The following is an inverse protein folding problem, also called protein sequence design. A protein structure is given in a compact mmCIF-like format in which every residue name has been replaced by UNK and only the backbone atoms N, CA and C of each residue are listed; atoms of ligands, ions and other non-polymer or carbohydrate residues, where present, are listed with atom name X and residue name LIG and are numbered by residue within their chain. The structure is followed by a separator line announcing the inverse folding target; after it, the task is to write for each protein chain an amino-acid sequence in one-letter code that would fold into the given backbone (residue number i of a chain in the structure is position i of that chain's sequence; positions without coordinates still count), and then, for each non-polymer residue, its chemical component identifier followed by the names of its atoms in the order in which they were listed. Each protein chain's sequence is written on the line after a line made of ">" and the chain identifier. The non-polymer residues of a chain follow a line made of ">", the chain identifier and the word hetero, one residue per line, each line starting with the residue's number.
data_IF_344303994006
#
_entry.id   IF_344303994006
#
_cell.length_a   1.000
_cell.length_b   1.000
_cell.length_c   1.000
_cell.angle_alpha   90.00
_cell.angle_beta   90.00
_cell.angle_gamma   90.00
#
_symmetry.space_group_name_H-M   'P 1'
#
loop_
_entity.id
_entity.type
_entity.pdbx_description
1 polymer ?
#
# COMPACT_ATOMS: atom_id res chain seq x y z
N UNK A 1 -15.02 44.93 -10.77
CA UNK A 1 -15.66 43.76 -11.29
C UNK A 1 -15.39 42.72 -10.58
N UNK A 2 -16.24 41.90 -9.31
CA UNK A 2 -16.16 40.62 -8.42
C UNK A 2 -16.62 39.58 -9.35
N UNK A 3 -15.61 38.88 -8.78
CA UNK A 3 -15.94 37.56 -9.61
C UNK A 3 -16.83 36.85 -8.62
N UNK A 4 -18.36 36.31 -9.39
CA UNK A 4 -19.00 35.68 -8.37
C UNK A 4 -18.49 34.42 -7.97
N UNK A 5 -18.11 33.95 -6.63
CA UNK A 5 -17.92 32.41 -6.43
C UNK A 5 -18.62 31.59 -7.14
N UNK A 6 -18.68 30.19 -7.62
CA UNK A 6 -19.57 29.35 -8.42
C UNK A 6 -19.57 28.41 -6.91
N UNK A 7 -20.70 28.10 -7.04
CA UNK A 7 -21.57 27.16 -6.55
C UNK A 7 -20.58 25.83 -5.58
N UNK A 8 -20.06 25.47 -6.64
CA UNK A 8 -19.04 24.32 -6.30
C UNK A 8 -17.98 24.85 -5.31
N UNK A 9 -17.84 25.80 -5.58
CA UNK A 9 -16.15 26.53 -4.64
C UNK A 9 -16.84 27.27 -3.16
N UNK A 10 -18.57 27.36 -3.26
CA UNK A 10 -18.86 27.47 -2.34
C UNK A 10 -18.88 26.37 -1.13
N UNK A 11 -19.14 25.46 -1.41
CA UNK A 11 -19.21 24.04 -1.11
C UNK A 11 -18.43 23.31 -0.51
N UNK A 12 -17.35 23.28 -0.93
CA UNK A 12 -15.99 22.95 -0.81
C UNK A 12 -15.47 23.44 0.45
N UNK A 13 -15.84 25.27 0.43
CA UNK A 13 -15.09 26.23 1.63
C UNK A 13 -16.32 26.06 2.88
N UNK A 14 -17.55 25.69 2.62
CA UNK A 14 -18.53 25.48 3.88
C UNK A 14 -18.37 24.03 4.51
N UNK A 15 -17.61 22.91 4.40
CA UNK A 15 -17.10 21.50 4.54
C UNK A 15 -16.00 21.24 4.60
N UNK A 16 -14.68 22.33 4.68
CA UNK A 16 -13.71 22.28 5.28
C UNK A 16 -14.07 21.76 6.82
N UNK A 17 -14.30 20.53 7.23
CA UNK A 17 -13.81 19.63 8.32
C UNK A 17 -12.27 19.12 8.07
N UNK A 18 -11.59 18.83 9.74
CA UNK A 18 -10.65 18.22 9.69
C UNK A 18 -11.22 16.56 9.44
N UNK A 19 -11.71 15.86 8.60
CA UNK A 19 -11.95 14.19 8.51
C UNK A 19 -11.13 13.33 8.84
N UNK A 20 -10.19 13.55 9.81
CA UNK A 20 -9.19 12.24 10.46
C UNK A 20 -9.42 12.41 11.73
N UNK A 21 -9.94 11.62 12.32
CA UNK A 21 -9.17 11.01 13.91
C UNK A 21 -8.71 9.69 13.59
N UNK A 22 -7.43 9.77 13.67
CA UNK A 22 -6.89 8.45 13.65
C UNK A 22 -6.34 7.97 15.24
N UNK A 23 -6.83 7.14 15.26
CA UNK A 23 -6.81 6.29 16.52
C UNK A 23 -5.59 5.47 16.30
N UNK A 24 -4.42 5.47 17.17
CA UNK A 24 -3.33 3.78 16.90
C UNK A 24 -3.43 4.14 18.78
N UNK A 25 -3.24 2.42 18.72
CA UNK A 25 -2.86 2.13 19.92
C UNK A 25 -1.16 0.93 19.97
N UNK A 26 -0.24 1.45 20.95
CA UNK A 26 1.17 0.19 20.02
C UNK A 26 0.53 -1.31 21.04
N UNK A 27 0.97 -2.00 19.95
CA UNK A 27 1.09 -3.56 20.81
C UNK A 27 2.46 -3.84 20.39
N UNK A 28 3.11 -5.01 21.56
CA UNK A 28 4.07 -4.76 21.73
C UNK A 28 4.03 -6.62 21.80
N UNK A 29 4.65 -7.26 21.28
CA UNK A 29 4.98 -8.90 21.56
C UNK A 29 6.09 -9.38 21.44
N UNK A 30 7.06 -9.64 22.81
CA UNK A 30 8.31 -9.73 22.96
C UNK A 30 8.58 -11.36 22.40
N UNK A 31 9.13 -11.59 21.61
CA UNK A 31 9.60 -12.99 21.20
C UNK A 31 11.17 -13.31 21.45
N UNK A 32 11.63 -14.51 22.05
CA UNK A 32 12.66 -15.18 22.02
C UNK A 32 13.44 -15.43 20.85
N UNK A 33 14.87 -14.74 20.39
CA UNK A 33 14.78 -14.82 18.97
C UNK A 33 15.53 -15.90 18.72
N UNK A 34 15.63 -16.81 17.88
CA UNK A 34 16.75 -17.63 16.59
C UNK A 34 16.88 -16.57 15.65
N UNK A 35 18.32 -16.61 15.45
CA UNK A 35 18.76 -15.52 14.77
C UNK A 35 19.17 -16.16 12.89
N UNK A 36 17.96 -15.89 12.15
CA UNK A 36 18.53 -15.61 10.45
C UNK A 36 17.07 -14.62 10.38
N UNK A 37 17.99 -13.52 9.54
CA UNK A 37 17.45 -12.36 9.15
C UNK A 37 16.06 -12.66 8.13
N UNK A 38 15.15 -12.22 8.27
CA UNK A 38 14.02 -12.59 7.25
C UNK A 38 14.27 -12.00 6.13
N UNK A 39 13.59 -13.11 5.11
CA UNK A 39 13.69 -12.43 3.77
C UNK A 39 13.19 -11.03 3.43
N UNK A 40 13.86 -10.09 2.58
CA UNK A 40 13.19 -8.99 2.22
C UNK A 40 12.77 -9.33 0.36
N UNK A 41 12.08 -8.16 0.41
CA UNK A 41 11.42 -7.92 -1.18
C UNK A 41 11.21 -6.62 -1.71
N UNK A 42 11.42 -6.00 -2.76
CA UNK A 42 11.58 -4.74 -3.76
C UNK A 42 10.12 -5.38 -4.88
N UNK A 43 9.40 -4.27 -4.55
CA UNK A 43 8.30 -4.49 -5.56
C UNK A 43 7.83 -3.16 -5.72
N UNK A 44 7.37 -3.22 -7.15
CA UNK A 44 6.97 -2.07 -7.93
C UNK A 44 5.62 -1.70 -8.28
N UNK A 45 4.26 -1.32 -6.99
CA UNK A 45 3.44 -1.05 -7.04
C UNK A 45 2.38 -0.64 -7.72
N UNK A 46 3.07 0.74 -8.25
CA UNK A 46 2.67 1.54 -9.59
C UNK A 46 3.51 2.11 -10.67
N UNK A 47 3.49 2.01 -11.92
CA UNK A 47 4.46 2.42 -12.91
C UNK A 47 3.76 3.58 -13.27
N UNK A 48 2.75 4.29 -12.64
CA UNK A 48 2.45 5.37 -13.41
C UNK A 48 1.77 4.79 -14.92
N UNK A 49 1.55 3.85 -15.26
CA UNK A 49 0.70 3.47 -16.33
C UNK A 49 -0.94 3.60 -15.67
N UNK A 50 -1.89 4.16 -16.50
CA UNK A 50 -3.58 4.27 -16.26
C UNK A 50 -4.20 2.57 -15.66
N UNK A 51 -4.57 2.49 -14.22
CA UNK A 51 -5.11 1.36 -14.07
C UNK A 51 -6.65 1.33 -14.97
N UNK A 52 -6.87 0.15 -15.51
CA UNK A 52 -7.93 0.17 -15.78
C UNK A 52 -8.97 -1.60 -15.31
N UNK A 53 -10.10 -0.70 -14.46
CA UNK A 53 -10.99 -1.65 -13.64
C UNK A 53 -12.03 -2.12 -14.41
N UNK A 54 -12.55 -3.28 -14.09
CA UNK A 54 -13.21 -4.11 -15.08
C UNK A 54 -14.86 -3.39 -14.84
N UNK A 55 -15.05 -2.38 -13.19
CA UNK A 55 -16.11 -1.72 -13.03
C UNK A 55 -16.32 -0.30 -13.39
N UNK A 56 -15.42 0.04 -14.50
CA UNK A 56 -15.35 1.83 -14.48
C UNK A 56 -14.93 1.92 -16.11
N UNK A 57 -15.51 3.05 -16.85
CA UNK A 57 -15.16 3.59 -18.03
C UNK A 57 -14.19 4.01 -18.14
N UNK A 58 -13.67 4.74 -16.84
CA UNK A 58 -12.46 5.43 -16.68
C UNK A 58 -11.60 4.79 -16.42
N UNK A 59 -10.47 5.21 -16.82
CA UNK A 59 -8.76 4.75 -16.08
C UNK A 59 -8.99 5.28 -14.83
N UNK A 60 -7.85 4.43 -13.89
CA UNK A 60 -7.67 5.29 -12.48
C UNK A 60 -5.93 5.58 -12.75
N UNK A 61 -5.89 7.28 -12.25
CA UNK A 61 -4.53 6.82 -12.33
C UNK A 61 -3.81 7.39 -11.09
N UNK A 62 -2.79 6.79 -10.32
CA UNK A 62 -2.78 7.77 -8.64
C UNK A 62 -1.95 9.10 -9.58
N UNK A 63 -2.21 9.96 -8.62
CA UNK A 63 -1.37 10.94 -8.66
C UNK A 63 -0.10 10.81 -7.31
N UNK A 64 0.66 10.76 -7.58
CA UNK A 64 2.21 10.25 -7.29
C UNK A 64 2.44 11.71 -6.38
N UNK A 65 2.53 13.01 -7.05
CA UNK A 65 3.04 14.08 -6.29
C UNK A 65 2.63 14.53 -5.09
N UNK A 66 0.81 14.24 -4.85
CA UNK A 66 0.47 14.74 -3.78
C UNK A 66 0.09 13.63 -2.72
N UNK A 67 0.44 12.46 -2.99
CA UNK A 67 0.38 11.08 -2.08
C UNK A 67 1.28 11.10 -0.54
N UNK A 68 0.63 11.29 0.37
CA UNK A 68 1.00 11.19 1.41
C UNK A 68 1.74 9.60 1.83
N UNK A 69 3.22 9.53 1.90
CA UNK A 69 3.99 8.35 2.02
C UNK A 69 4.21 8.41 3.70
N UNK A 70 3.91 9.23 4.50
CA UNK A 70 3.77 9.07 6.38
C UNK A 70 3.53 7.52 6.68
N UNK A 71 3.21 6.58 6.64
CA UNK A 71 2.26 5.60 6.90
C UNK A 71 3.72 4.69 5.92
N UNK A 72 4.33 4.15 6.59
CA UNK A 72 5.15 3.30 6.02
C UNK A 72 5.00 1.92 6.43
N UNK A 73 4.48 1.41 7.73
CA UNK A 73 4.03 0.63 7.89
C UNK A 73 2.59 -0.18 7.22
N UNK A 74 2.80 -0.64 6.21
CA UNK A 74 1.95 -1.59 5.94
C UNK A 74 2.34 -3.06 5.55
N UNK A 75 0.67 -3.86 5.68
CA UNK A 75 0.30 -5.05 5.65
C UNK A 75 0.90 -5.44 4.04
N UNK A 76 1.46 -6.74 3.25
CA UNK A 76 1.61 -6.87 2.21
C UNK A 76 0.64 -8.47 2.04
N UNK A 77 -0.24 -8.24 1.79
CA UNK A 77 -1.63 -9.40 1.30
C UNK A 77 -1.48 -10.04 0.09
N UNK A 78 -1.87 -11.34 -0.04
CA UNK A 78 -1.83 -12.38 -1.26
C UNK A 78 -3.42 -12.28 -1.33
N UNK A 79 -3.49 -11.71 -2.54
CA UNK A 79 -4.91 -11.55 -3.26
C UNK A 79 -6.18 -10.53 -2.68
N UNK A 80 -5.73 -9.50 -2.13
CA UNK A 80 -6.04 -9.03 -1.19
C UNK A 80 -7.09 -9.17 -0.22
N UNK A 81 -6.74 -10.09 0.29
CA UNK A 81 -7.32 -10.64 1.38
C UNK A 81 -6.63 -10.40 2.87
N UNK A 82 -7.15 -9.66 3.76
CA UNK A 82 -6.88 -9.34 5.05
C UNK A 82 -7.17 -10.24 6.11
N UNK A 83 -7.03 -11.27 5.79
CA UNK A 83 -6.94 -12.37 6.86
C UNK A 83 -5.47 -12.97 7.38
N UNK A 84 -5.64 -13.52 8.20
CA UNK A 84 -3.53 -13.30 8.90
C UNK A 84 -3.05 -14.22 7.86
N UNK A 85 -4.01 -15.17 7.86
CA UNK A 85 -3.34 -16.56 6.78
C UNK A 85 -3.20 -15.72 5.13
N UNK A 86 -3.65 -14.80 4.97
CA UNK A 86 -3.19 -14.25 3.66
C UNK A 86 -1.77 -12.92 3.88
N UNK A 87 -1.26 -12.84 5.14
CA UNK A 87 -0.51 -11.72 5.48
C UNK A 87 0.99 -12.44 5.00
N UNK A 88 1.83 -12.24 3.90
CA UNK A 88 3.04 -12.62 3.68
C UNK A 88 3.88 -11.49 4.22
N UNK A 89 3.68 -10.68 4.45
CA UNK A 89 5.06 -9.74 5.10
C UNK A 89 4.37 -8.23 5.36
N UNK A 90 5.49 -7.48 5.62
CA UNK A 90 5.39 -6.11 5.96
C UNK A 90 5.78 -4.81 5.06
N UNK A 91 5.47 -3.58 4.60
CA UNK A 91 6.43 -2.96 4.65
C UNK A 91 7.24 -1.94 5.10
N UNK A 92 8.69 -2.20 5.17
CA UNK A 92 9.46 -1.34 5.41
C UNK A 92 10.05 0.23 5.47
N UNK A 93 10.00 0.35 4.00
CA UNK A 93 9.86 1.66 2.92
C UNK A 93 8.58 1.50 1.90
N UNK A 94 8.14 3.07 1.87
CA UNK A 94 6.88 3.24 0.77
C UNK A 94 7.62 4.58 0.05
N UNK A 95 8.01 4.31 -1.18
CA UNK A 95 8.76 5.44 -1.63
C UNK A 95 8.26 5.66 -3.52
N UNK A 96 8.30 6.93 -3.78
CA UNK A 96 8.28 7.27 -4.82
C UNK A 96 9.21 8.07 -5.44
N UNK A 97 9.60 7.94 -6.41
CA UNK A 97 10.29 9.09 -7.54
C UNK A 97 9.66 9.43 -8.65
N UNK A 98 8.53 10.11 -8.35
CA UNK A 98 6.86 10.39 -9.13
C UNK A 98 6.90 9.99 -10.54
N UNK A 99 7.43 8.64 -10.55
CA UNK A 99 6.97 8.15 -11.79
C UNK A 99 6.67 6.41 -11.30
N UNK A 100 6.91 6.37 -10.46
CA UNK A 100 7.07 4.76 -9.91
C UNK A 100 6.56 4.95 -8.41
N UNK A 101 5.73 4.11 -8.17
CA UNK A 101 5.40 3.66 -6.54
C UNK A 101 6.25 2.41 -6.08
N UNK A 102 7.74 2.67 -5.48
CA UNK A 102 8.05 1.51 -4.94
C UNK A 102 7.77 1.12 -3.52
N UNK A 103 7.22 -0.23 -2.97
CA UNK A 103 7.62 -0.68 -1.90
C UNK A 103 8.65 -2.23 -1.27
N UNK A 104 9.07 -1.45 -0.24
CA UNK A 104 10.50 -2.54 0.00
C UNK A 104 9.69 -2.91 1.52
N UNK A 105 10.22 -4.36 1.66
CA UNK A 105 9.78 -4.77 2.92
C UNK A 105 10.33 -6.10 3.40
N UNK A 106 9.76 -6.80 4.43
CA UNK A 106 10.14 -8.08 5.02
C UNK A 106 9.38 -9.54 4.88
N UNK A 107 9.77 -10.17 4.52
CA UNK A 107 8.64 -11.23 4.59
C UNK A 107 8.45 -12.07 5.94
N UNK A 108 7.25 -11.97 6.81
CA UNK A 108 7.30 -12.17 8.42
C UNK A 108 6.16 -13.04 8.16
N UNK A 109 4.91 -13.61 7.02
CA UNK A 109 4.23 -14.29 7.42
C UNK A 109 4.96 -15.68 7.40
N UNK A 110 3.89 -16.60 8.42
CA UNK A 110 3.95 -17.50 8.69
C UNK A 110 3.12 -18.63 7.99
N UNK A 111 2.09 -18.77 7.46
CA UNK A 111 0.97 -19.10 7.56
C UNK A 111 1.69 -20.20 6.07
N UNK A 112 0.56 -21.50 5.82
CA UNK A 112 1.25 -21.79 4.59
C UNK A 112 1.21 -21.10 2.86
N UNK A 113 0.15 -20.04 2.85
CA UNK A 113 0.20 -19.09 1.84
C UNK A 113 1.25 -18.34 1.37
N UNK A 114 1.84 -17.64 2.64
CA UNK A 114 3.57 -16.96 2.87
C UNK A 114 4.23 -17.69 2.65
N UNK A 115 4.57 -19.15 3.28
CA UNK A 115 5.65 -19.90 2.59
C UNK A 115 5.82 -20.69 1.41
N UNK A 116 4.56 -20.84 0.80
CA UNK A 116 4.39 -20.91 -1.15
C UNK A 116 4.40 -19.89 -1.53
N UNK A 117 3.81 -18.26 -1.27
CA UNK A 117 4.75 -17.20 -1.75
C UNK A 117 6.53 -17.44 -2.26
N UNK A 118 7.00 -17.45 -1.46
CA UNK A 118 8.65 -17.32 -0.87
C UNK A 118 8.65 -18.69 -2.10
N UNK A 119 8.62 -19.83 -1.30
CA UNK A 119 8.87 -20.99 -2.16
C UNK A 119 8.81 -20.58 -3.48
N UNK A 120 7.90 -19.98 -4.42
CA UNK A 120 7.59 -19.82 -5.18
C UNK A 120 8.31 -18.67 -6.24
N UNK A 121 8.73 -17.60 -5.39
CA UNK A 121 9.65 -16.84 -5.73
C UNK A 121 11.19 -17.02 -5.87
N UNK A 122 11.63 -18.25 -4.74
CA UNK A 122 12.88 -18.47 -4.87
C UNK A 122 13.37 -19.69 -6.19
N UNK A 123 11.67 -20.49 -6.58
CA UNK A 123 11.79 -21.06 -8.06
C UNK A 123 11.99 -19.81 -9.22
N UNK A 124 11.75 -18.56 -8.91
CA UNK A 124 11.72 -17.59 -10.35
C UNK A 124 10.06 -17.22 -10.72
N UNK A 125 9.37 -17.31 -9.86
CA UNK A 125 8.25 -17.00 -10.38
C UNK A 125 8.25 -15.27 -9.88
N UNK A 126 7.74 -14.73 -11.14
CA UNK A 126 7.30 -13.43 -11.09
C UNK A 126 5.66 -13.37 -10.59
N UNK A 127 5.94 -12.52 -9.51
CA UNK A 127 4.44 -11.96 -8.75
C UNK A 127 4.22 -10.61 -9.30
N UNK A 128 2.34 -10.18 -9.43
CA UNK A 128 1.80 -9.17 -10.15
C UNK A 128 1.72 -8.10 -8.41
N UNK A 129 2.24 -7.16 -8.33
CA UNK A 129 1.54 -6.21 -7.51
C UNK A 129 0.17 -5.47 -7.95
N UNK A 130 -0.39 -4.91 -7.00
CA UNK A 130 -1.50 -4.41 -7.24
C UNK A 130 -1.75 -3.25 -6.15
N UNK A 131 -2.13 -2.05 -6.20
CA UNK A 131 -3.04 -1.58 -4.86
C UNK A 131 -4.49 -1.83 -5.25
N UNK A 132 -4.82 -1.57 -3.66
CA UNK A 132 -6.25 -1.93 -3.62
C UNK A 132 -6.38 -0.87 -2.38
#
# INVERSE_FOLDING_TARGET
>A
MSSKKTKHEKWIAANKAPSRLTWSADFAVEAAAEATSPPTFRLVAYTGAPIRQGWSRNALVLDLAGMDLSNQSIPILFGHDASLESVVGQATAVTTDGSQLIVEGTVLGVSDTAQRVLELARRGMKFQASVG
#
